data_IF_748676713231
#
_entry.id   IF_748676713231
#
_cell.length_a   1.000
_cell.length_b   1.000
_cell.length_c   1.000
_cell.angle_alpha   90.00
_cell.angle_beta   90.00
_cell.angle_gamma   90.00
#
_symmetry.space_group_name_H-M   'P 1'
#
loop_
_entity.id
_entity.type
_entity.pdbx_description
1 polymer ?
2 non-polymer ?
3 water ?
#
# COMPACT_ATOMS: atom_id res chain seq x y z
N UNK A 4 -12.88 19.36 15.00
CA UNK A 4 -13.60 19.51 13.71
C UNK A 4 -14.57 18.34 13.52
N UNK A 5 -15.87 18.63 13.60
CA UNK A 5 -16.93 17.61 13.51
C UNK A 5 -17.99 17.96 12.47
N UNK A 6 -18.51 16.94 11.78
CA UNK A 6 -19.66 17.11 10.89
C UNK A 6 -20.96 17.06 11.70
N UNK A 7 -21.71 18.16 11.69
CA UNK A 7 -22.94 18.29 12.47
C UNK A 7 -24.20 17.97 11.65
N UNK A 8 -24.02 17.90 10.32
CA UNK A 8 -25.12 17.55 9.41
C UNK A 8 -25.45 16.05 9.48
N UNK A 9 -26.49 15.73 10.23
CA UNK A 9 -26.89 14.36 10.46
C UNK A 9 -27.29 13.68 9.16
N UNK A 10 -27.85 14.44 8.23
CA UNK A 10 -28.17 13.84 6.96
C UNK A 10 -26.93 13.52 6.16
N UNK A 11 -25.95 14.42 6.13
CA UNK A 11 -24.71 14.14 5.37
C UNK A 11 -23.98 12.98 6.01
N UNK A 12 -24.05 12.89 7.33
CA UNK A 12 -23.41 11.76 7.98
C UNK A 12 -24.09 10.48 7.50
N UNK A 13 -25.43 10.47 7.46
CA UNK A 13 -26.20 9.29 7.02
C UNK A 13 -25.91 8.92 5.59
N UNK A 14 -25.80 9.92 4.72
CA UNK A 14 -25.42 9.70 3.33
C UNK A 14 -24.05 9.10 3.24
N UNK A 15 -23.07 9.63 3.98
CA UNK A 15 -21.71 9.06 3.89
C UNK A 15 -21.69 7.63 4.40
N UNK A 16 -22.49 7.36 5.42
CA UNK A 16 -22.62 5.99 5.93
C UNK A 16 -23.22 5.03 4.92
N UNK A 17 -24.24 5.47 4.18
CA UNK A 17 -24.78 4.68 3.10
C UNK A 17 -23.72 4.42 2.02
N UNK A 18 -22.86 5.40 1.71
CA UNK A 18 -21.77 5.18 0.76
C UNK A 18 -20.84 4.07 1.22
N UNK A 19 -20.41 4.14 2.49
CA UNK A 19 -19.51 3.15 3.06
C UNK A 19 -20.18 1.76 3.06
N UNK A 20 -21.47 1.70 3.44
CA UNK A 20 -22.24 0.44 3.40
C UNK A 20 -22.21 -0.18 2.00
N UNK A 21 -22.42 0.64 0.97
CA UNK A 21 -22.37 0.23 -0.41
C UNK A 21 -20.96 -0.22 -0.82
N UNK A 22 -19.92 0.49 -0.35
CA UNK A 22 -18.52 0.09 -0.62
C UNK A 22 -18.14 -1.27 -0.02
N UNK A 23 -18.49 -1.47 1.24
CA UNK A 23 -18.28 -2.76 1.90
C UNK A 23 -19.00 -3.91 1.16
N UNK A 24 -20.27 -3.67 0.77
CA UNK A 24 -21.12 -4.70 0.15
C UNK A 24 -20.80 -4.97 -1.33
N UNK A 25 -20.60 -3.92 -2.11
CA UNK A 25 -20.58 -4.04 -3.57
C UNK A 25 -19.36 -3.42 -4.21
N UNK A 26 -18.50 -2.79 -3.43
CA UNK A 26 -17.26 -2.20 -3.98
C UNK A 26 -17.44 -0.76 -4.42
N UNK A 27 -16.32 -0.05 -4.57
CA UNK A 27 -16.36 1.34 -4.97
C UNK A 27 -17.06 1.58 -6.30
N UNK A 28 -16.97 0.61 -7.22
CA UNK A 28 -17.63 0.77 -8.54
C UNK A 28 -19.16 0.91 -8.42
N UNK A 29 -19.74 0.30 -7.39
CA UNK A 29 -21.20 0.38 -7.15
C UNK A 29 -21.70 1.75 -6.63
N UNK A 30 -20.79 2.62 -6.19
CA UNK A 30 -21.17 3.95 -5.72
C UNK A 30 -21.52 4.95 -6.85
N UNK A 31 -22.78 5.39 -6.85
CA UNK A 31 -23.31 6.39 -7.80
C UNK A 31 -24.35 7.16 -7.05
N UNK A 32 -24.69 8.36 -7.53
CA UNK A 32 -25.67 9.16 -6.85
C UNK A 32 -27.01 8.43 -6.79
N UNK A 33 -27.35 7.70 -7.85
CA UNK A 33 -28.63 6.94 -7.89
C UNK A 33 -28.67 5.77 -6.91
N UNK A 34 -27.55 5.05 -6.80
CA UNK A 34 -27.46 3.90 -5.88
C UNK A 34 -27.49 4.41 -4.43
N UNK A 35 -26.82 5.55 -4.16
CA UNK A 35 -26.84 6.08 -2.79
C UNK A 35 -28.21 6.65 -2.42
N UNK A 36 -28.85 7.34 -3.36
CA UNK A 36 -30.23 7.82 -3.17
C UNK A 36 -31.12 6.62 -2.82
N UNK A 37 -31.02 5.54 -3.58
CA UNK A 37 -31.82 4.32 -3.31
C UNK A 37 -31.50 3.68 -1.94
N UNK A 38 -30.19 3.59 -1.61
CA UNK A 38 -29.72 3.04 -0.34
C UNK A 38 -30.20 3.87 0.85
N UNK A 39 -30.26 5.18 0.68
CA UNK A 39 -30.48 6.11 1.82
C UNK A 39 -31.92 6.54 1.98
N UNK A 40 -32.70 6.55 0.90
CA UNK A 40 -34.12 6.95 1.00
C UNK A 40 -34.37 8.43 0.69
N UNK A 41 -33.29 9.17 0.43
CA UNK A 41 -33.39 10.59 0.03
C UNK A 41 -33.28 10.72 -1.49
N UNK A 42 -33.68 11.88 -2.03
CA UNK A 42 -33.83 12.05 -3.47
C UNK A 42 -32.50 12.36 -4.12
N UNK A 43 -32.39 12.03 -5.41
CA UNK A 43 -31.20 12.42 -6.18
C UNK A 43 -30.98 13.93 -6.12
N UNK A 44 -32.06 14.69 -6.02
CA UNK A 44 -32.03 16.15 -5.77
C UNK A 44 -31.30 16.56 -4.48
N UNK A 45 -31.57 15.85 -3.41
CA UNK A 45 -30.90 16.06 -2.13
C UNK A 45 -29.41 15.74 -2.32
N UNK A 46 -29.10 14.56 -2.87
CA UNK A 46 -27.68 14.22 -3.10
C UNK A 46 -26.96 15.18 -4.02
N UNK A 47 -27.62 15.55 -5.12
CA UNK A 47 -27.02 16.40 -6.19
C UNK A 47 -26.70 17.78 -5.69
N UNK A 48 -27.36 18.16 -4.60
CA UNK A 48 -27.11 19.45 -3.96
C UNK A 48 -26.07 19.36 -2.83
N UNK A 49 -25.80 18.13 -2.34
CA UNK A 49 -24.66 17.87 -1.45
C UNK A 49 -23.38 17.63 -2.22
N UNK A 50 -23.48 16.92 -3.34
CA UNK A 50 -22.26 16.45 -4.00
C UNK A 50 -22.14 16.81 -5.47
N UNK A 51 -23.03 16.26 -6.31
CA UNK A 51 -22.89 16.47 -7.75
C UNK A 51 -21.53 16.15 -8.33
N UNK A 52 -21.00 15.04 -7.87
CA UNK A 52 -19.96 14.29 -8.54
C UNK A 52 -19.75 13.10 -7.68
N UNK A 53 -19.41 11.99 -8.33
CA UNK A 53 -19.16 10.75 -7.63
C UNK A 53 -17.96 10.97 -6.74
N UNK A 54 -17.04 11.78 -7.23
CA UNK A 54 -15.82 12.07 -6.52
C UNK A 54 -16.12 12.65 -5.12
N UNK A 55 -17.05 13.62 -5.06
CA UNK A 55 -17.43 14.24 -3.80
C UNK A 55 -18.17 13.24 -2.89
N UNK A 56 -18.97 12.37 -3.49
CA UNK A 56 -19.66 11.29 -2.79
C UNK A 56 -18.68 10.34 -2.14
N UNK A 57 -17.68 9.89 -2.90
CA UNK A 57 -16.60 9.08 -2.37
C UNK A 57 -15.78 9.80 -1.29
N UNK A 58 -15.53 11.09 -1.51
CA UNK A 58 -14.75 11.92 -0.58
C UNK A 58 -15.49 12.02 0.75
N UNK A 59 -16.81 12.18 0.70
CA UNK A 59 -17.62 12.10 1.92
C UNK A 59 -17.38 10.81 2.70
N UNK A 60 -17.35 9.69 2.00
CA UNK A 60 -17.16 8.39 2.63
C UNK A 60 -15.76 8.31 3.22
N UNK A 61 -14.75 8.79 2.50
CA UNK A 61 -13.37 8.82 2.99
C UNK A 61 -13.35 9.58 4.33
N UNK A 62 -13.96 10.77 4.37
CA UNK A 62 -13.91 11.55 5.58
C UNK A 62 -14.67 10.91 6.75
N UNK A 63 -15.83 10.34 6.46
CA UNK A 63 -16.62 9.64 7.46
C UNK A 63 -15.86 8.45 8.04
N UNK A 64 -15.27 7.64 7.17
CA UNK A 64 -14.38 6.53 7.58
C UNK A 64 -13.25 6.98 8.51
N UNK A 65 -12.60 8.09 8.17
CA UNK A 65 -11.55 8.71 9.02
C UNK A 65 -12.07 9.11 10.40
N UNK A 66 -13.29 9.66 10.45
CA UNK A 66 -13.87 10.08 11.73
C UNK A 66 -14.16 8.90 12.62
N UNK A 67 -14.79 7.87 12.07
CA UNK A 67 -15.07 6.64 12.83
C UNK A 67 -13.75 6.03 13.34
N UNK A 68 -12.73 6.05 12.50
CA UNK A 68 -11.40 5.55 12.89
C UNK A 68 -10.82 6.31 14.09
N UNK A 69 -10.96 7.63 14.07
CA UNK A 69 -10.59 8.52 15.18
C UNK A 69 -11.32 8.21 16.49
N UNK A 70 -12.60 7.86 16.39
CA UNK A 70 -13.33 7.37 17.55
C UNK A 70 -12.80 6.01 18.03
N UNK A 71 -12.39 5.14 17.10
CA UNK A 71 -11.74 3.91 17.48
C UNK A 71 -10.46 4.13 18.25
N UNK A 72 -9.60 5.06 17.80
CA UNK A 72 -8.37 5.37 18.53
C UNK A 72 -8.70 5.78 19.94
N UNK A 73 -9.66 6.70 20.06
CA UNK A 73 -10.13 7.16 21.36
C UNK A 73 -10.51 6.01 22.29
N UNK A 74 -11.35 5.10 21.81
CA UNK A 74 -11.79 3.93 22.60
C UNK A 74 -10.58 3.11 23.02
N UNK A 75 -9.66 2.90 22.08
CA UNK A 75 -8.51 2.07 22.36
C UNK A 75 -7.59 2.69 23.43
N UNK A 76 -7.31 3.98 23.28
CA UNK A 76 -6.41 4.71 24.21
C UNK A 76 -6.99 4.82 25.62
N UNK A 77 -8.31 4.87 25.71
CA UNK A 77 -8.98 5.10 27.00
C UNK A 77 -9.38 3.81 27.75
N UNK A 78 -8.97 2.66 27.23
CA UNK A 78 -9.33 1.36 27.83
C UNK A 78 -8.58 1.17 29.16
N UNK A 79 -9.35 0.96 30.23
CA UNK A 79 -8.79 0.78 31.56
C UNK A 79 -7.95 -0.50 31.63
N UNK A 80 -6.71 -0.35 32.07
CA UNK A 80 -5.84 -1.50 32.29
C UNK A 80 -4.93 -1.87 31.13
N UNK A 81 -5.23 -1.35 29.95
CA UNK A 81 -4.43 -1.67 28.75
C UNK A 81 -3.08 -0.96 28.76
N UNK A 82 -2.04 -1.67 28.36
CA UNK A 82 -0.73 -1.09 28.30
C UNK A 82 -0.38 -0.66 26.89
N UNK A 83 0.76 0.02 26.75
CA UNK A 83 1.26 0.53 25.49
C UNK A 83 1.30 -0.52 24.39
N UNK A 84 1.65 -1.75 24.73
CA UNK A 84 1.79 -2.76 23.70
C UNK A 84 0.42 -3.26 23.23
N UNK A 85 -0.50 -3.46 24.18
CA UNK A 85 -1.87 -3.85 23.85
C UNK A 85 -2.51 -2.80 22.96
N UNK A 86 -2.27 -1.53 23.29
CA UNK A 86 -2.81 -0.39 22.51
C UNK A 86 -2.30 -0.39 21.08
N UNK A 87 -0.99 -0.51 20.92
CA UNK A 87 -0.39 -0.70 19.59
C UNK A 87 -0.96 -1.89 18.81
N UNK A 88 -1.18 -3.02 19.47
CA UNK A 88 -1.78 -4.19 18.81
C UNK A 88 -3.22 -3.85 18.39
N UNK A 89 -3.91 -3.10 19.24
CA UNK A 89 -5.28 -2.74 18.96
C UNK A 89 -5.40 -1.71 17.83
N UNK A 90 -4.51 -0.74 17.85
CA UNK A 90 -4.40 0.23 16.76
C UNK A 90 -4.13 -0.50 15.44
N UNK A 91 -3.15 -1.42 15.47
CA UNK A 91 -2.76 -2.15 14.26
C UNK A 91 -3.94 -2.99 13.72
N UNK A 92 -4.57 -3.75 14.61
CA UNK A 92 -5.79 -4.51 14.25
C UNK A 92 -6.88 -3.63 13.62
N UNK A 93 -7.04 -2.41 14.15
CA UNK A 93 -8.11 -1.50 13.70
C UNK A 93 -7.96 -0.99 12.24
N UNK A 94 -6.78 -1.17 11.68
CA UNK A 94 -6.51 -0.82 10.30
C UNK A 94 -6.75 -2.01 9.37
N UNK A 95 -6.67 -3.22 9.91
CA UNK A 95 -6.71 -4.45 9.08
C UNK A 95 -8.13 -4.70 8.61
N UNK A 96 -8.31 -4.96 7.29
CA UNK A 96 -9.68 -5.08 6.72
C UNK A 96 -10.42 -6.38 7.08
N UNK A 97 -10.78 -6.56 8.34
CA UNK A 97 -11.24 -7.85 8.82
C UNK A 97 -12.75 -7.86 9.12
N UNK A 98 -13.37 -6.70 8.97
CA UNK A 98 -14.82 -6.59 9.03
C UNK A 98 -15.31 -5.54 8.04
N UNK A 99 -16.62 -5.34 7.98
CA UNK A 99 -17.23 -4.41 7.02
C UNK A 99 -16.72 -2.97 7.18
N UNK A 100 -16.63 -2.48 8.42
CA UNK A 100 -16.09 -1.13 8.64
C UNK A 100 -14.71 -0.95 8.03
N UNK A 101 -13.82 -1.87 8.36
CA UNK A 101 -12.43 -1.73 7.93
C UNK A 101 -12.25 -2.09 6.49
N UNK A 102 -13.06 -3.03 5.97
CA UNK A 102 -13.05 -3.30 4.51
C UNK A 102 -13.40 -2.01 3.72
N UNK A 103 -14.48 -1.34 4.11
CA UNK A 103 -14.89 -0.08 3.42
C UNK A 103 -13.83 1.03 3.52
N UNK A 104 -13.28 1.20 4.72
CA UNK A 104 -12.21 2.18 4.95
C UNK A 104 -11.00 1.90 4.07
N UNK A 105 -10.56 0.64 4.04
CA UNK A 105 -9.35 0.32 3.21
C UNK A 105 -9.64 0.58 1.73
N UNK A 106 -10.85 0.22 1.29
CA UNK A 106 -11.21 0.40 -0.11
C UNK A 106 -11.25 1.86 -0.48
N UNK A 107 -11.93 2.69 0.34
CA UNK A 107 -12.02 4.11 -0.01
C UNK A 107 -10.68 4.82 0.10
N UNK A 108 -9.87 4.43 1.09
CA UNK A 108 -8.54 5.04 1.19
C UNK A 108 -7.66 4.65 0.02
N UNK A 109 -7.67 3.38 -0.36
CA UNK A 109 -6.89 2.93 -1.54
C UNK A 109 -7.27 3.71 -2.80
N UNK A 110 -8.60 3.89 -3.03
CA UNK A 110 -9.11 4.66 -4.15
C UNK A 110 -8.50 6.06 -4.16
N UNK A 111 -8.57 6.78 -3.03
CA UNK A 111 -7.92 8.08 -2.98
C UNK A 111 -6.39 8.11 -2.91
N UNK A 112 -5.76 7.04 -2.41
CA UNK A 112 -4.26 6.93 -2.47
C UNK A 112 -3.84 7.12 -3.91
N UNK A 113 -4.44 6.32 -4.79
CA UNK A 113 -4.08 6.35 -6.21
C UNK A 113 -4.37 7.69 -6.91
N UNK A 114 -5.45 8.37 -6.52
CA UNK A 114 -5.82 9.65 -7.14
C UNK A 114 -4.90 10.79 -6.69
N UNK A 115 -4.37 10.68 -5.48
CA UNK A 115 -3.36 11.60 -4.95
C UNK A 115 -1.96 11.28 -5.42
N UNK A 120 -5.39 17.62 -2.51
CA UNK A 120 -6.18 17.45 -1.30
C UNK A 120 -7.63 17.36 -1.75
N UNK A 121 -8.34 16.24 -1.46
CA UNK A 121 -8.03 15.26 -0.43
C UNK A 121 -6.95 14.18 -0.66
N UNK A 122 -5.76 14.62 -1.02
CA UNK A 122 -4.53 13.96 -0.60
C UNK A 122 -4.21 14.57 0.77
N UNK A 123 -4.90 15.68 1.06
CA UNK A 123 -4.94 16.31 2.38
C UNK A 123 -5.62 15.43 3.40
N UNK A 124 -6.72 14.79 3.02
CA UNK A 124 -7.37 13.80 3.87
C UNK A 124 -6.46 12.60 4.12
N UNK A 125 -5.78 12.14 3.08
CA UNK A 125 -4.86 11.02 3.23
C UNK A 125 -3.73 11.37 4.21
N UNK A 126 -3.11 12.51 4.00
CA UNK A 126 -2.04 13.01 4.89
C UNK A 126 -2.51 13.09 6.36
N UNK A 127 -3.69 13.66 6.56
CA UNK A 127 -4.29 13.76 7.91
C UNK A 127 -4.51 12.38 8.52
N UNK A 128 -4.98 11.44 7.72
CA UNK A 128 -5.24 10.09 8.21
C UNK A 128 -3.95 9.44 8.67
N UNK A 129 -2.92 9.52 7.82
CA UNK A 129 -1.63 8.98 8.12
C UNK A 129 -0.98 9.66 9.31
N UNK A 130 -1.10 10.98 9.43
CA UNK A 130 -0.40 11.68 10.48
C UNK A 130 -1.02 11.37 11.85
N UNK A 131 -2.33 11.19 11.88
CA UNK A 131 -3.04 10.89 13.15
C UNK A 131 -2.78 9.46 13.61
N UNK A 132 -2.60 8.58 12.63
CA UNK A 132 -2.30 7.19 12.86
C UNK A 132 -0.89 7.08 13.38
N UNK A 133 0.06 7.70 12.70
CA UNK A 133 1.42 7.74 13.24
C UNK A 133 1.46 8.37 14.64
N UNK A 134 0.64 9.39 14.83
CA UNK A 134 0.60 10.11 16.08
C UNK A 134 0.29 9.20 17.25
N UNK A 135 -0.73 8.36 17.10
CA UNK A 135 -1.17 7.52 18.21
C UNK A 135 -0.22 6.34 18.43
N UNK A 136 0.33 5.84 17.34
CA UNK A 136 1.37 4.79 17.39
C UNK A 136 2.62 5.35 18.09
N UNK A 137 3.12 6.51 17.65
CA UNK A 137 4.31 7.09 18.28
C UNK A 137 4.14 7.27 19.82
N UNK A 138 3.02 7.83 20.25
CA UNK A 138 2.77 7.98 21.69
C UNK A 138 2.95 6.65 22.41
N UNK A 139 2.42 5.57 21.85
CA UNK A 139 2.44 4.27 22.55
C UNK A 139 3.80 3.59 22.47
N UNK A 140 4.55 3.85 21.39
CA UNK A 140 5.91 3.35 21.29
C UNK A 140 6.73 4.02 22.39
N UNK A 141 6.58 5.34 22.49
CA UNK A 141 7.29 6.15 23.49
C UNK A 141 6.86 5.72 24.91
N UNK A 142 5.58 5.45 25.09
CA UNK A 142 5.10 4.93 26.39
C UNK A 142 5.75 3.59 26.71
N UNK A 143 5.84 2.68 25.73
CA UNK A 143 6.47 1.37 25.96
C UNK A 143 7.96 1.53 26.28
N UNK A 144 8.62 2.45 25.60
CA UNK A 144 10.01 2.75 25.94
C UNK A 144 10.12 3.26 27.38
N UNK A 145 9.25 4.18 27.76
CA UNK A 145 9.25 4.73 29.13
C UNK A 145 9.03 3.64 30.19
N UNK A 146 8.18 2.66 29.86
CA UNK A 146 7.94 1.49 30.72
C UNK A 146 9.10 0.48 30.69
N UNK A 147 10.01 0.61 29.72
CA UNK A 147 11.17 -0.28 29.63
C UNK A 147 10.92 -1.57 28.86
N UNK A 148 9.76 -1.66 28.23
CA UNK A 148 9.37 -2.85 27.46
C UNK A 148 9.91 -2.80 26.02
N UNK A 149 10.18 -1.59 25.53
CA UNK A 149 10.80 -1.43 24.22
C UNK A 149 12.14 -0.72 24.38
N UNK A 150 13.17 -1.25 23.74
CA UNK A 150 14.53 -0.69 23.87
C UNK A 150 14.58 0.80 23.60
N UNK A 151 15.23 1.52 24.51
CA UNK A 151 15.36 2.95 24.36
C UNK A 151 16.47 3.27 23.33
N UNK A 152 17.12 2.23 22.80
CA UNK A 152 18.10 2.40 21.73
C UNK A 152 17.39 2.58 20.39
N UNK A 153 16.12 2.18 20.34
CA UNK A 153 15.33 2.33 19.14
C UNK A 153 14.85 3.75 19.03
N UNK A 154 14.89 4.28 17.82
CA UNK A 154 14.25 5.56 17.48
C UNK A 154 12.75 5.34 17.35
N UNK A 155 11.94 5.99 18.19
CA UNK A 155 10.49 5.82 18.17
C UNK A 155 9.88 6.26 16.84
N UNK A 156 10.52 7.23 16.18
CA UNK A 156 10.11 7.68 14.84
C UNK A 156 10.30 6.64 13.78
N UNK A 157 11.42 5.92 13.80
CA UNK A 157 11.64 4.84 12.86
C UNK A 157 10.73 3.64 13.15
N UNK A 158 10.50 3.34 14.43
CA UNK A 158 9.62 2.23 14.78
C UNK A 158 8.22 2.49 14.22
N UNK A 159 7.76 3.70 14.42
CA UNK A 159 6.41 4.12 14.01
C UNK A 159 6.26 4.06 12.47
N UNK A 160 7.24 4.61 11.76
CA UNK A 160 7.20 4.57 10.32
C UNK A 160 7.17 3.11 9.86
N UNK A 161 7.98 2.25 10.48
CA UNK A 161 7.94 0.83 10.14
C UNK A 161 6.61 0.17 10.43
N UNK A 162 6.03 0.38 11.61
CA UNK A 162 4.82 -0.33 11.96
C UNK A 162 3.65 0.09 11.04
N UNK A 163 3.54 1.38 10.80
CA UNK A 163 2.48 1.94 9.95
C UNK A 163 2.64 1.47 8.53
N UNK A 164 3.88 1.43 8.03
CA UNK A 164 4.10 0.97 6.66
C UNK A 164 3.75 -0.53 6.53
N UNK A 165 4.18 -1.32 7.49
CA UNK A 165 3.90 -2.77 7.45
C UNK A 165 2.40 -3.01 7.51
N UNK A 166 1.73 -2.31 8.41
CA UNK A 166 0.30 -2.53 8.63
C UNK A 166 -0.45 -2.14 7.34
N UNK A 167 -0.06 -1.01 6.73
CA UNK A 167 -0.76 -0.51 5.57
C UNK A 167 -0.47 -1.42 4.37
N UNK A 168 0.78 -1.87 4.20
CA UNK A 168 1.10 -2.88 3.16
C UNK A 168 0.24 -4.12 3.31
N UNK A 169 0.06 -4.60 4.53
CA UNK A 169 -0.75 -5.78 4.77
C UNK A 169 -2.20 -5.53 4.45
N UNK A 170 -2.70 -4.40 4.94
CA UNK A 170 -4.13 -4.07 4.71
C UNK A 170 -4.40 -3.97 3.19
N UNK A 171 -3.49 -3.30 2.45
CA UNK A 171 -3.73 -3.06 1.04
C UNK A 171 -3.59 -4.31 0.21
N UNK A 172 -2.54 -5.10 0.45
CA UNK A 172 -2.35 -6.38 -0.25
C UNK A 172 -3.50 -7.32 0.07
N UNK A 173 -3.97 -7.25 1.31
CA UNK A 173 -5.00 -8.21 1.72
C UNK A 173 -6.27 -8.08 0.88
N UNK A 174 -6.61 -6.88 0.40
CA UNK A 174 -7.88 -6.71 -0.37
C UNK A 174 -7.71 -7.13 -1.84
N UNK A 175 -6.47 -7.40 -2.23
CA UNK A 175 -6.09 -7.83 -3.58
C UNK A 175 -5.68 -9.29 -3.64
N UNK A 176 -5.18 -9.82 -2.52
CA UNK A 176 -4.44 -11.08 -2.54
C UNK A 176 -4.86 -11.94 -1.37
N UNK A 177 -5.62 -13.01 -1.63
CA UNK A 177 -6.13 -13.87 -0.56
C UNK A 177 -5.04 -14.53 0.29
N UNK A 178 -3.83 -14.68 -0.25
CA UNK A 178 -2.66 -15.18 0.53
C UNK A 178 -2.43 -14.26 1.75
N UNK A 179 -2.44 -12.95 1.52
CA UNK A 179 -2.21 -11.99 2.59
C UNK A 179 -3.48 -11.86 3.43
N UNK A 180 -4.66 -11.95 2.82
CA UNK A 180 -5.91 -11.91 3.59
C UNK A 180 -5.93 -13.06 4.63
N UNK A 181 -5.55 -14.26 4.18
CA UNK A 181 -5.36 -15.39 5.11
C UNK A 181 -4.36 -15.05 6.22
N UNK A 182 -3.18 -14.55 5.85
CA UNK A 182 -2.17 -14.18 6.80
C UNK A 182 -2.69 -13.24 7.92
N UNK A 183 -3.38 -12.16 7.56
CA UNK A 183 -3.85 -11.17 8.56
C UNK A 183 -5.08 -11.59 9.34
N UNK A 184 -5.72 -12.67 8.91
CA UNK A 184 -6.89 -13.23 9.60
C UNK A 184 -6.49 -14.14 10.78
N UNK A 185 -5.19 -14.41 10.91
CA UNK A 185 -4.65 -15.17 12.03
C UNK A 185 -4.88 -14.38 13.32
N UNK A 186 -5.25 -15.06 14.42
CA UNK A 186 -5.46 -14.35 15.72
C UNK A 186 -4.28 -13.47 16.15
N UNK A 187 -3.05 -13.91 15.87
CA UNK A 187 -1.90 -13.17 16.37
C UNK A 187 -1.31 -12.14 15.41
N UNK A 188 -2.02 -11.85 14.33
CA UNK A 188 -1.46 -11.03 13.22
C UNK A 188 -1.03 -9.61 13.65
N UNK A 189 -1.89 -8.91 14.40
CA UNK A 189 -1.54 -7.57 14.93
C UNK A 189 -0.35 -7.66 15.89
N UNK A 190 -0.32 -8.68 16.74
CA UNK A 190 0.74 -8.85 17.72
C UNK A 190 2.06 -9.11 17.00
N UNK A 191 2.02 -9.87 15.91
CA UNK A 191 3.21 -10.12 15.10
C UNK A 191 3.76 -8.86 14.44
N UNK A 192 2.86 -7.99 13.98
CA UNK A 192 3.25 -6.72 13.35
C UNK A 192 3.98 -5.85 14.36
N UNK A 193 3.39 -5.71 15.54
CA UNK A 193 3.95 -4.89 16.62
C UNK A 193 5.32 -5.45 17.02
N UNK A 194 5.40 -6.75 17.24
CA UNK A 194 6.66 -7.38 17.63
C UNK A 194 7.75 -7.12 16.58
N UNK A 195 7.40 -7.21 15.30
CA UNK A 195 8.40 -6.96 14.26
C UNK A 195 8.94 -5.53 14.34
N UNK A 196 8.04 -4.58 14.62
CA UNK A 196 8.39 -3.15 14.63
C UNK A 196 9.24 -2.73 15.81
N UNK A 197 8.89 -3.20 17.00
CA UNK A 197 9.56 -2.81 18.24
C UNK A 197 10.66 -3.80 18.62
N UNK A 198 10.83 -4.85 17.79
CA UNK A 198 11.78 -5.95 18.04
C UNK A 198 11.44 -6.71 19.33
N UNK A 199 10.30 -7.40 19.31
CA UNK A 199 9.73 -8.15 20.44
C UNK A 199 9.83 -7.41 21.80
N UNK B 7 7.20 -6.64 -34.16
CA UNK B 7 6.01 -5.95 -33.57
C UNK B 7 6.16 -6.01 -32.08
N UNK B 8 6.70 -7.13 -31.60
CA UNK B 8 6.74 -7.29 -30.16
C UNK B 8 7.74 -6.37 -29.51
N UNK B 9 8.89 -6.13 -30.14
CA UNK B 9 9.80 -5.14 -29.55
C UNK B 9 9.20 -3.75 -29.56
N UNK B 10 8.34 -3.44 -30.56
CA UNK B 10 7.77 -2.09 -30.68
C UNK B 10 6.80 -1.89 -29.53
N UNK B 11 6.01 -2.92 -29.20
CA UNK B 11 5.07 -2.84 -28.07
C UNK B 11 5.86 -2.56 -26.80
N UNK B 12 7.03 -3.20 -26.68
CA UNK B 12 7.85 -3.07 -25.46
C UNK B 12 8.39 -1.66 -25.36
N UNK B 13 8.95 -1.15 -26.48
CA UNK B 13 9.47 0.22 -26.53
C UNK B 13 8.41 1.24 -26.15
N UNK B 14 7.15 0.98 -26.57
CA UNK B 14 6.01 1.89 -26.29
C UNK B 14 5.69 1.86 -24.80
N UNK B 15 5.72 0.66 -24.25
CA UNK B 15 5.53 0.49 -22.79
C UNK B 15 6.60 1.23 -22.00
N UNK B 16 7.86 1.14 -22.45
CA UNK B 16 8.96 1.92 -21.87
C UNK B 16 8.75 3.43 -21.91
N UNK B 17 8.15 3.92 -22.99
CA UNK B 17 7.80 5.33 -23.12
C UNK B 17 6.73 5.74 -22.07
N UNK B 18 5.74 4.89 -21.87
CA UNK B 18 4.71 5.14 -20.87
C UNK B 18 5.35 5.24 -19.50
N UNK B 19 6.24 4.28 -19.17
CA UNK B 19 6.97 4.32 -17.88
C UNK B 19 7.79 5.61 -17.68
N UNK B 20 8.43 6.07 -18.76
CA UNK B 20 9.24 7.31 -18.72
C UNK B 20 8.38 8.52 -18.36
N UNK B 21 7.20 8.61 -18.99
CA UNK B 21 6.25 9.66 -18.65
C UNK B 21 5.75 9.54 -17.22
N UNK B 22 5.48 8.32 -16.77
CA UNK B 22 4.97 8.08 -15.42
C UNK B 22 6.01 8.55 -14.39
N UNK B 23 7.27 8.15 -14.61
CA UNK B 23 8.36 8.58 -13.71
C UNK B 23 8.48 10.12 -13.66
N UNK B 24 8.43 10.74 -14.83
CA UNK B 24 8.68 12.17 -14.94
C UNK B 24 7.49 13.00 -14.45
N UNK B 25 6.26 12.64 -14.84
CA UNK B 25 5.14 13.56 -14.59
C UNK B 25 3.86 12.89 -14.05
N UNK B 26 3.90 11.58 -13.84
CA UNK B 26 2.77 10.84 -13.30
C UNK B 26 1.83 10.20 -14.30
N UNK B 27 0.94 9.35 -13.81
CA UNK B 27 -0.09 8.71 -14.62
C UNK B 27 -0.92 9.66 -15.49
N UNK B 28 -1.20 10.85 -14.95
CA UNK B 28 -2.01 11.83 -15.67
C UNK B 28 -1.32 12.38 -16.93
N UNK B 29 0.01 12.28 -16.97
CA UNK B 29 0.80 12.64 -18.18
C UNK B 29 0.70 11.64 -19.32
N UNK B 30 0.14 10.45 -19.08
CA UNK B 30 0.03 9.41 -20.12
C UNK B 30 -1.19 9.64 -21.04
N UNK B 31 -0.88 10.03 -22.28
CA UNK B 31 -1.87 10.28 -23.34
C UNK B 31 -1.26 9.74 -24.63
N UNK B 32 -2.09 9.53 -25.65
CA UNK B 32 -1.57 9.07 -26.95
C UNK B 32 -0.51 10.04 -27.48
N UNK B 33 -0.79 11.33 -27.43
CA UNK B 33 0.17 12.30 -27.94
C UNK B 33 1.51 12.27 -27.20
N UNK B 34 1.44 12.21 -25.86
CA UNK B 34 2.66 12.26 -25.07
C UNK B 34 3.46 10.99 -25.30
N UNK B 35 2.77 9.85 -25.46
CA UNK B 35 3.52 8.60 -25.69
C UNK B 35 4.15 8.60 -27.09
N UNK B 36 3.46 9.15 -28.09
CA UNK B 36 4.09 9.38 -29.40
C UNK B 36 5.33 10.29 -29.33
N UNK B 37 5.21 11.42 -28.65
CA UNK B 37 6.36 12.33 -28.52
C UNK B 37 7.54 11.70 -27.83
N UNK B 38 7.25 10.99 -26.74
CA UNK B 38 8.28 10.31 -25.96
C UNK B 38 8.95 9.17 -26.78
N UNK B 39 8.11 8.35 -27.43
CA UNK B 39 8.60 7.11 -28.13
C UNK B 39 9.19 7.35 -29.53
N UNK B 40 8.68 8.37 -30.23
CA UNK B 40 9.12 8.61 -31.63
C UNK B 40 8.21 7.91 -32.65
N UNK B 41 7.27 7.09 -32.16
CA UNK B 41 6.29 6.36 -33.02
C UNK B 41 5.05 7.23 -33.23
N UNK B 42 4.45 7.17 -34.43
CA UNK B 42 3.29 8.01 -34.73
C UNK B 42 2.10 7.50 -33.99
N UNK B 43 1.08 8.34 -33.85
CA UNK B 43 -0.15 7.91 -33.17
C UNK B 43 -0.84 6.69 -33.86
N UNK B 44 -0.66 6.56 -35.17
CA UNK B 44 -1.18 5.39 -35.93
C UNK B 44 -0.51 4.05 -35.61
N UNK B 45 0.81 4.10 -35.46
CA UNK B 45 1.53 2.95 -34.87
C UNK B 45 1.06 2.66 -33.42
N UNK B 46 0.92 3.68 -32.58
CA UNK B 46 0.39 3.43 -31.23
C UNK B 46 -0.99 2.75 -31.25
N UNK B 47 -1.86 3.27 -32.11
CA UNK B 47 -3.22 2.75 -32.29
C UNK B 47 -3.30 1.29 -32.74
N UNK B 48 -2.32 0.87 -33.54
CA UNK B 48 -2.18 -0.53 -33.93
C UNK B 48 -2.01 -1.43 -32.70
N UNK B 49 -1.20 -0.99 -31.74
CA UNK B 49 -0.87 -1.85 -30.60
C UNK B 49 -1.83 -1.72 -29.45
N UNK B 50 -2.37 -0.53 -29.27
CA UNK B 50 -3.21 -0.25 -28.10
C UNK B 50 -4.56 0.36 -28.48
N UNK B 51 -5.63 -0.21 -27.95
CA UNK B 51 -6.96 0.29 -28.26
C UNK B 51 -7.39 1.48 -27.42
N UNK B 52 -6.70 1.73 -26.30
CA UNK B 52 -7.12 2.71 -25.31
C UNK B 52 -5.96 3.19 -24.42
N UNK B 53 -6.15 4.34 -23.75
CA UNK B 53 -5.22 4.78 -22.69
C UNK B 53 -5.04 3.71 -21.59
N UNK B 54 -6.13 3.04 -21.24
CA UNK B 54 -6.05 1.99 -20.23
C UNK B 54 -5.14 0.83 -20.68
N UNK B 55 -5.14 0.54 -21.98
CA UNK B 55 -4.34 -0.55 -22.49
C UNK B 55 -2.88 -0.13 -22.42
N UNK B 56 -2.60 1.17 -22.63
CA UNK B 56 -1.22 1.71 -22.53
C UNK B 56 -0.72 1.54 -21.11
N UNK B 57 -1.60 1.82 -20.15
CA UNK B 57 -1.22 1.73 -18.74
C UNK B 57 -1.01 0.28 -18.30
N UNK B 58 -1.81 -0.64 -18.85
CA UNK B 58 -1.66 -2.06 -18.50
C UNK B 58 -0.36 -2.61 -19.09
N UNK B 59 0.01 -2.16 -20.27
CA UNK B 59 1.29 -2.56 -20.85
C UNK B 59 2.47 -2.06 -20.01
N UNK B 60 2.35 -0.84 -19.47
CA UNK B 60 3.37 -0.26 -18.58
C UNK B 60 3.50 -1.07 -17.30
N UNK B 61 2.35 -1.45 -16.71
CA UNK B 61 2.34 -2.31 -15.52
C UNK B 61 3.10 -3.60 -15.82
N UNK B 62 2.75 -4.28 -16.93
CA UNK B 62 3.39 -5.54 -17.30
C UNK B 62 4.90 -5.35 -17.58
N UNK B 63 5.24 -4.29 -18.29
CA UNK B 63 6.65 -4.03 -18.61
C UNK B 63 7.45 -3.75 -17.32
N UNK B 64 6.90 -2.94 -16.41
CA UNK B 64 7.60 -2.67 -15.15
C UNK B 64 7.87 -3.98 -14.40
N UNK B 65 6.86 -4.84 -14.31
CA UNK B 65 7.01 -6.15 -13.67
C UNK B 65 8.10 -6.99 -14.36
N UNK B 66 8.15 -6.94 -15.70
CA UNK B 66 9.13 -7.76 -16.43
C UNK B 66 10.55 -7.28 -16.14
N UNK B 67 10.78 -5.98 -16.14
CA UNK B 67 12.12 -5.45 -15.82
C UNK B 67 12.52 -5.84 -14.38
N UNK B 68 11.53 -5.74 -13.48
CA UNK B 68 11.74 -6.13 -12.11
C UNK B 68 12.12 -7.61 -12.04
N UNK B 69 11.48 -8.45 -12.86
CA UNK B 69 11.86 -9.88 -12.91
C UNK B 69 13.32 -10.05 -13.30
N UNK B 70 13.78 -9.26 -14.25
CA UNK B 70 15.21 -9.34 -14.69
C UNK B 70 16.18 -8.88 -13.55
N UNK B 71 15.77 -7.84 -12.80
CA UNK B 71 16.48 -7.39 -11.60
C UNK B 71 16.62 -8.51 -10.56
N UNK B 72 15.57 -9.29 -10.33
CA UNK B 72 15.64 -10.45 -9.39
C UNK B 72 16.71 -11.43 -9.83
N UNK B 73 16.73 -11.74 -11.13
CA UNK B 73 17.66 -12.74 -11.65
C UNK B 73 19.11 -12.26 -11.56
N UNK B 74 19.35 -10.97 -11.83
CA UNK B 74 20.67 -10.36 -11.66
C UNK B 74 21.12 -10.43 -10.20
N UNK B 75 20.19 -10.15 -9.29
CA UNK B 75 20.49 -10.20 -7.87
C UNK B 75 20.77 -11.62 -7.41
N UNK B 76 19.93 -12.57 -7.80
CA UNK B 76 20.10 -13.95 -7.38
C UNK B 76 21.35 -14.58 -8.02
N UNK B 77 21.82 -14.02 -9.12
CA UNK B 77 22.98 -14.60 -9.81
C UNK B 77 24.33 -13.97 -9.47
N UNK B 78 24.31 -12.98 -8.57
CA UNK B 78 25.54 -12.25 -8.20
C UNK B 78 26.53 -13.15 -7.45
N UNK B 79 27.69 -13.30 -8.07
CA UNK B 79 28.79 -14.07 -7.50
C UNK B 79 29.20 -13.54 -6.13
N UNK B 80 29.17 -14.39 -5.11
CA UNK B 80 29.64 -14.02 -3.78
C UNK B 80 28.65 -13.26 -2.91
N UNK B 81 27.44 -13.03 -3.42
CA UNK B 81 26.38 -12.47 -2.62
C UNK B 81 25.76 -13.61 -1.80
N UNK B 82 25.54 -13.34 -0.52
CA UNK B 82 24.94 -14.29 0.41
C UNK B 82 23.45 -14.00 0.47
N UNK B 83 22.69 -14.86 1.16
CA UNK B 83 21.23 -14.73 1.26
C UNK B 83 20.76 -13.39 1.84
N UNK B 84 21.39 -12.93 2.91
CA UNK B 84 20.99 -11.66 3.52
C UNK B 84 21.20 -10.49 2.60
N UNK B 85 22.39 -10.44 1.99
CA UNK B 85 22.71 -9.48 0.93
C UNK B 85 21.67 -9.50 -0.21
N UNK B 86 21.31 -10.70 -0.69
CA UNK B 86 20.26 -10.83 -1.68
C UNK B 86 18.93 -10.26 -1.16
N UNK B 87 18.56 -10.56 0.07
CA UNK B 87 17.29 -9.99 0.60
C UNK B 87 17.35 -8.47 0.60
N UNK B 88 18.47 -7.92 1.04
CA UNK B 88 18.68 -6.47 1.01
C UNK B 88 18.53 -5.90 -0.38
N UNK B 89 19.16 -6.50 -1.37
CA UNK B 89 19.10 -5.99 -2.73
C UNK B 89 17.70 -6.10 -3.34
N UNK B 90 17.07 -7.26 -3.10
CA UNK B 90 15.66 -7.42 -3.50
C UNK B 90 14.80 -6.31 -2.94
N UNK B 91 14.92 -6.10 -1.64
CA UNK B 91 14.15 -5.07 -0.97
C UNK B 91 14.39 -3.69 -1.57
N UNK B 92 15.67 -3.32 -1.77
CA UNK B 92 15.99 -2.02 -2.32
C UNK B 92 15.41 -1.83 -3.73
N UNK B 93 15.34 -2.92 -4.49
CA UNK B 93 14.92 -2.91 -5.89
C UNK B 93 13.45 -2.53 -6.03
N UNK B 94 12.74 -2.48 -4.91
CA UNK B 94 11.34 -2.14 -4.93
C UNK B 94 11.15 -0.67 -4.54
N UNK B 95 12.11 -0.13 -3.80
CA UNK B 95 11.97 1.22 -3.26
C UNK B 95 12.06 2.30 -4.34
N UNK B 96 11.12 3.28 -4.32
CA UNK B 96 11.05 4.24 -5.43
C UNK B 96 12.13 5.33 -5.42
N UNK B 97 13.36 4.91 -5.74
CA UNK B 97 14.54 5.75 -5.53
C UNK B 97 15.25 6.13 -6.85
N UNK B 98 14.68 5.76 -7.98
CA UNK B 98 15.14 6.27 -9.29
C UNK B 98 13.95 6.26 -10.24
N UNK B 99 14.15 6.62 -11.52
CA UNK B 99 13.00 6.69 -12.45
C UNK B 99 12.34 5.33 -12.59
N UNK B 100 13.16 4.29 -12.79
CA UNK B 100 12.59 2.91 -12.93
C UNK B 100 11.64 2.55 -11.77
N UNK B 101 12.14 2.68 -10.54
CA UNK B 101 11.33 2.24 -9.41
C UNK B 101 10.22 3.22 -9.06
N UNK B 102 10.41 4.49 -9.33
CA UNK B 102 9.31 5.46 -9.20
C UNK B 102 8.13 5.17 -10.15
N UNK B 103 8.47 4.99 -11.43
CA UNK B 103 7.45 4.59 -12.39
C UNK B 103 6.73 3.29 -11.97
N UNK B 104 7.50 2.30 -11.56
CA UNK B 104 6.94 1.02 -11.17
C UNK B 104 5.95 1.21 -10.03
N UNK B 105 6.36 1.93 -8.99
CA UNK B 105 5.46 2.10 -7.80
C UNK B 105 4.18 2.85 -8.20
N UNK B 106 4.34 3.90 -9.00
CA UNK B 106 3.17 4.72 -9.47
C UNK B 106 2.17 3.90 -10.27
N UNK B 107 2.67 3.14 -11.25
CA UNK B 107 1.77 2.31 -12.06
C UNK B 107 1.13 1.16 -11.26
N UNK B 108 1.89 0.51 -10.37
CA UNK B 108 1.27 -0.49 -9.47
C UNK B 108 0.21 0.11 -8.58
N UNK B 109 0.50 1.28 -8.01
CA UNK B 109 -0.50 1.92 -7.13
C UNK B 109 -1.83 2.16 -7.90
N UNK B 110 -1.73 2.74 -9.09
CA UNK B 110 -2.89 2.87 -9.98
C UNK B 110 -3.71 1.57 -10.10
N UNK B 111 -3.01 0.46 -10.32
CA UNK B 111 -3.66 -0.84 -10.52
C UNK B 111 -4.09 -1.57 -9.25
N UNK B 112 -3.46 -1.24 -8.13
CA UNK B 112 -3.96 -1.67 -6.82
C UNK B 112 -5.35 -1.13 -6.64
N UNK B 113 -5.53 0.15 -6.94
CA UNK B 113 -6.87 0.74 -6.77
C UNK B 113 -7.86 0.07 -7.73
N UNK B 114 -7.43 -0.15 -8.96
CA UNK B 114 -8.29 -0.81 -9.95
C UNK B 114 -8.61 -2.26 -9.57
N UNK B 115 -7.60 -2.98 -9.08
CA UNK B 115 -7.73 -4.37 -8.65
C UNK B 115 -8.65 -4.53 -7.45
N UNK B 116 -8.81 -3.45 -6.69
CA UNK B 116 -9.74 -3.41 -5.56
C UNK B 116 -11.18 -3.46 -6.05
N UNK B 117 -11.31 -3.61 -7.37
CA UNK B 117 -12.60 -3.70 -8.07
C UNK B 117 -12.61 -4.71 -9.23
N UNK B 118 -11.56 -4.74 -10.05
CA UNK B 118 -11.56 -5.54 -11.29
C UNK B 118 -10.62 -6.76 -11.30
N UNK B 119 -11.17 -7.89 -11.70
CA UNK B 119 -10.46 -9.18 -11.70
C UNK B 119 -9.16 -9.26 -12.57
N UNK B 120 -9.18 -8.62 -13.73
CA UNK B 120 -8.02 -8.62 -14.63
C UNK B 120 -6.76 -8.01 -13.98
N UNK B 121 -6.92 -6.81 -13.44
CA UNK B 121 -5.84 -6.09 -12.74
C UNK B 121 -5.47 -6.78 -11.44
N UNK B 122 -6.47 -7.29 -10.73
CA UNK B 122 -6.22 -8.00 -9.47
C UNK B 122 -5.28 -9.20 -9.66
N UNK B 123 -5.46 -9.92 -10.77
CA UNK B 123 -4.65 -11.10 -11.07
C UNK B 123 -3.24 -10.75 -11.51
N UNK B 124 -3.05 -9.58 -12.10
CA UNK B 124 -1.72 -9.11 -12.48
C UNK B 124 -0.95 -8.75 -11.22
N UNK B 125 -1.65 -8.07 -10.30
CA UNK B 125 -1.07 -7.68 -9.01
C UNK B 125 -0.72 -8.93 -8.22
N UNK B 126 -1.67 -9.87 -8.18
CA UNK B 126 -1.41 -11.14 -7.48
C UNK B 126 -0.18 -11.90 -8.02
N UNK B 127 0.00 -11.97 -9.33
CA UNK B 127 1.19 -12.66 -9.93
C UNK B 127 2.47 -11.97 -9.53
N UNK B 128 2.49 -10.65 -9.63
CA UNK B 128 3.64 -9.83 -9.17
C UNK B 128 3.99 -10.11 -7.72
N UNK B 129 3.00 -10.12 -6.83
CA UNK B 129 3.28 -10.33 -5.40
C UNK B 129 3.80 -11.74 -5.15
N UNK B 130 3.24 -12.72 -5.85
CA UNK B 130 3.68 -14.08 -5.68
C UNK B 130 5.10 -14.27 -6.21
N UNK B 131 5.45 -13.59 -7.27
CA UNK B 131 6.81 -13.75 -7.83
C UNK B 131 7.81 -13.19 -6.83
N UNK B 132 7.45 -12.02 -6.27
CA UNK B 132 8.27 -11.33 -5.32
C UNK B 132 8.42 -12.15 -4.04
N UNK B 133 7.31 -12.69 -3.52
CA UNK B 133 7.43 -13.53 -2.32
C UNK B 133 8.28 -14.77 -2.59
N UNK B 134 8.19 -15.29 -3.80
CA UNK B 134 8.90 -16.52 -4.17
C UNK B 134 10.41 -16.30 -4.07
N UNK B 135 10.90 -15.18 -4.61
CA UNK B 135 12.34 -14.91 -4.57
C UNK B 135 12.78 -14.53 -3.15
N UNK B 136 11.95 -13.79 -2.41
CA UNK B 136 12.26 -13.50 -1.01
C UNK B 136 12.34 -14.81 -0.22
N UNK B 137 11.35 -15.67 -0.37
CA UNK B 137 11.31 -16.89 0.43
C UNK B 137 12.53 -17.77 0.20
N UNK B 138 12.96 -17.88 -1.06
CA UNK B 138 14.13 -18.67 -1.40
C UNK B 138 15.35 -18.22 -0.56
N UNK B 139 15.51 -16.91 -0.46
CA UNK B 139 16.65 -16.31 0.25
C UNK B 139 16.51 -16.39 1.77
N UNK B 140 15.29 -16.22 2.26
CA UNK B 140 15.00 -16.42 3.68
C UNK B 140 15.34 -17.86 4.13
N UNK B 141 14.86 -18.86 3.39
CA UNK B 141 15.19 -20.26 3.71
C UNK B 141 16.71 -20.55 3.55
N UNK B 142 17.35 -20.06 2.49
CA UNK B 142 18.82 -20.16 2.36
C UNK B 142 19.56 -19.57 3.59
N UNK B 143 19.13 -18.40 4.07
CA UNK B 143 19.76 -17.85 5.29
C UNK B 143 19.54 -18.78 6.51
N UNK B 144 18.31 -19.28 6.68
CA UNK B 144 18.05 -20.26 7.76
C UNK B 144 18.93 -21.47 7.63
N UNK B 145 19.15 -21.93 6.39
CA UNK B 145 19.98 -23.13 6.15
C UNK B 145 21.47 -22.94 6.43
N UNK B 146 21.94 -21.69 6.33
CA UNK B 146 23.29 -21.28 6.71
C UNK B 146 23.40 -20.94 8.20
N UNK B 147 22.27 -20.85 8.89
CA UNK B 147 22.26 -20.56 10.30
C UNK B 147 22.21 -19.07 10.65
N UNK B 148 22.07 -18.21 9.65
CA UNK B 148 22.14 -16.76 9.90
C UNK B 148 20.79 -16.11 10.26
N UNK B 149 19.71 -16.80 9.93
CA UNK B 149 18.38 -16.35 10.29
C UNK B 149 17.83 -17.44 11.17
N UNK B 150 17.12 -17.01 12.21
CA UNK B 150 16.62 -17.91 13.23
C UNK B 150 15.80 -19.09 12.68
N UNK B 151 16.18 -20.27 13.11
CA UNK B 151 15.47 -21.50 12.73
C UNK B 151 14.03 -21.52 13.24
N UNK B 152 13.72 -20.75 14.26
CA UNK B 152 12.37 -20.75 14.88
C UNK B 152 11.37 -19.80 14.19
N UNK B 153 11.79 -19.19 13.11
CA UNK B 153 10.89 -18.28 12.39
C UNK B 153 10.32 -19.04 11.21
N UNK B 154 9.09 -18.74 10.86
CA UNK B 154 8.45 -19.41 9.75
C UNK B 154 8.77 -18.65 8.47
N UNK B 155 9.43 -19.32 7.53
CA UNK B 155 9.90 -18.65 6.33
C UNK B 155 8.79 -17.90 5.58
N UNK B 156 7.59 -18.51 5.52
CA UNK B 156 6.49 -17.85 4.82
C UNK B 156 6.02 -16.61 5.56
N UNK B 157 5.97 -16.68 6.89
CA UNK B 157 5.51 -15.51 7.65
C UNK B 157 6.52 -14.36 7.48
N UNK B 158 7.80 -14.66 7.60
CA UNK B 158 8.89 -13.66 7.43
C UNK B 158 8.71 -13.02 6.03
N UNK B 159 8.48 -13.88 5.04
CA UNK B 159 8.34 -13.41 3.63
C UNK B 159 7.17 -12.45 3.42
N UNK B 160 5.99 -12.83 3.92
CA UNK B 160 4.82 -12.00 3.86
C UNK B 160 5.14 -10.64 4.52
N UNK B 161 5.79 -10.68 5.68
CA UNK B 161 6.01 -9.47 6.48
C UNK B 161 6.97 -8.54 5.74
N UNK B 162 8.07 -9.09 5.25
CA UNK B 162 9.06 -8.26 4.54
C UNK B 162 8.47 -7.63 3.27
N UNK B 163 7.77 -8.44 2.48
CA UNK B 163 7.15 -7.91 1.26
C UNK B 163 6.10 -6.83 1.61
N UNK B 164 5.32 -7.06 2.67
CA UNK B 164 4.29 -6.06 3.03
C UNK B 164 4.93 -4.75 3.53
N UNK B 165 5.96 -4.88 4.36
CA UNK B 165 6.70 -3.71 4.86
C UNK B 165 7.31 -2.95 3.69
N UNK B 166 7.97 -3.68 2.81
CA UNK B 166 8.67 -3.01 1.70
C UNK B 166 7.63 -2.30 0.85
N UNK B 167 6.52 -2.97 0.58
CA UNK B 167 5.51 -2.40 -0.31
C UNK B 167 4.82 -1.21 0.36
N UNK B 168 4.52 -1.33 1.67
CA UNK B 168 3.89 -0.20 2.43
C UNK B 168 4.78 1.05 2.38
N UNK B 169 6.08 0.83 2.53
CA UNK B 169 7.03 1.94 2.49
C UNK B 169 7.10 2.56 1.07
N UNK B 170 7.20 1.71 0.04
CA UNK B 170 7.25 2.23 -1.34
C UNK B 170 5.98 3.03 -1.71
N UNK B 171 4.82 2.51 -1.34
CA UNK B 171 3.58 3.21 -1.69
C UNK B 171 3.42 4.52 -0.92
N UNK B 172 3.77 4.48 0.37
CA UNK B 172 3.68 5.68 1.19
C UNK B 172 4.68 6.73 0.75
N UNK B 173 5.91 6.29 0.41
CA UNK B 173 6.94 7.20 -0.12
C UNK B 173 6.52 8.09 -1.29
N UNK B 174 5.70 7.59 -2.21
CA UNK B 174 5.40 8.42 -3.38
C UNK B 174 4.37 9.54 -3.09
N UNK B 175 3.75 9.49 -1.90
CA UNK B 175 2.80 10.54 -1.48
C UNK B 175 3.19 11.26 -0.19
N UNK B 176 4.25 10.79 0.50
CA UNK B 176 4.60 11.28 1.83
C UNK B 176 6.09 11.55 1.86
N UNK B 177 6.47 12.85 1.90
CA UNK B 177 7.88 13.22 1.76
C UNK B 177 8.76 12.74 2.92
N UNK B 178 8.19 12.52 4.10
CA UNK B 178 9.03 12.06 5.20
C UNK B 178 9.40 10.58 5.01
N UNK B 179 8.43 9.80 4.53
CA UNK B 179 8.69 8.38 4.22
C UNK B 179 9.70 8.30 3.08
N UNK B 180 9.51 9.13 2.04
CA UNK B 180 10.51 9.21 0.97
C UNK B 180 11.93 9.45 1.52
N UNK B 181 12.04 10.35 2.50
CA UNK B 181 13.32 10.66 3.11
C UNK B 181 13.86 9.43 3.84
N UNK B 182 13.00 8.80 4.65
CA UNK B 182 13.35 7.59 5.40
C UNK B 182 13.90 6.48 4.49
N UNK B 183 13.26 6.25 3.36
CA UNK B 183 13.62 5.12 2.49
C UNK B 183 14.84 5.39 1.63
N UNK B 184 15.20 6.67 1.53
CA UNK B 184 16.35 7.03 0.71
C UNK B 184 17.65 6.94 1.52
N UNK B 185 17.54 6.71 2.82
CA UNK B 185 18.74 6.46 3.64
C UNK B 185 19.44 5.20 3.11
N UNK B 186 20.77 5.23 3.08
CA UNK B 186 21.57 4.11 2.54
C UNK B 186 21.16 2.76 3.15
N UNK B 187 20.92 2.75 4.47
CA UNK B 187 20.67 1.51 5.21
C UNK B 187 19.20 1.07 5.26
N UNK B 188 18.34 1.76 4.53
CA UNK B 188 16.88 1.53 4.64
C UNK B 188 16.51 0.08 4.39
N UNK B 189 17.03 -0.50 3.32
CA UNK B 189 16.68 -1.90 3.00
C UNK B 189 17.22 -2.90 4.03
N UNK B 190 18.50 -2.70 4.45
CA UNK B 190 19.08 -3.46 5.56
C UNK B 190 18.14 -3.42 6.77
N UNK B 191 17.59 -2.25 7.10
CA UNK B 191 16.74 -2.11 8.30
C UNK B 191 15.44 -2.89 8.12
N UNK B 192 14.90 -2.88 6.88
CA UNK B 192 13.66 -3.64 6.58
C UNK B 192 13.88 -5.14 6.77
N UNK B 193 14.98 -5.66 6.23
CA UNK B 193 15.33 -7.08 6.32
C UNK B 193 15.46 -7.46 7.83
N UNK B 194 16.21 -6.64 8.57
CA UNK B 194 16.42 -6.92 10.00
C UNK B 194 15.10 -6.95 10.78
N UNK B 195 14.15 -6.07 10.43
CA UNK B 195 12.88 -6.05 11.14
C UNK B 195 12.15 -7.36 10.90
N UNK B 196 12.07 -7.73 9.63
CA UNK B 196 11.34 -8.91 9.17
C UNK B 196 11.93 -10.21 9.69
N UNK B 197 13.25 -10.31 9.72
CA UNK B 197 13.86 -11.58 10.17
C UNK B 197 14.05 -11.60 11.68
N UNK B 198 13.46 -10.61 12.35
CA UNK B 198 13.55 -10.46 13.83
C UNK B 198 14.99 -10.62 14.33
N UNK B 199 15.92 -10.02 13.58
CA UNK B 199 17.36 -10.14 13.88
C UNK B 199 17.72 -9.91 15.37
X LIG C 1 17.37 -1.57 -8.39
#
# INVERSE_FOLDING_TARGET
>A
VPKIVDHDERRRALADAVLALIAREGISAVTTRAVAEESGWSTGVLNHYFGSRHELLLAALRRAGDIQGDRYRTILDEEGAGPIEKLRNITASILPLDERRLAMTRVFLFFYAEGAAEETARGEIAAFLARWRGVVRESVVAAQREGTVSTDLDADAVTVALVALTDGLALQAILDPVVMKAISAEDAAARCVDAAVRRTTEEAGAVGR
>B
VPKIVDHDERRRALADAVLALIAREGISAVTTRAVAEESGWSTGVLNHYFGSRHELLLAALRRAGDIQGDRYRTILDEEGAGPIEKLRNITASILPLDERRLAMTRVFLFFYAEGAAEETARGEIAAFLARWRGVVRESVVAAQREGTVSTDLDADAVTVALVALTDGLALQAILDPVVMKAISAEDAAARCVDAAVRRTTEEAGAVGR
>C hetero
1 CL CL
#
